data_IF_019466828036
#
_entry.id   IF_019466828036
#
_cell.length_a   1.000
_cell.length_b   1.000
_cell.length_c   1.000
_cell.angle_alpha   90.00
_cell.angle_beta   90.00
_cell.angle_gamma   90.00
#
_symmetry.space_group_name_H-M   'P 1'
#
loop_
_entity.id
_entity.type
_entity.pdbx_description
1 polymer ?
#
# COMPACT_ATOMS: atom_id res chain seq x y z
N UNK A 1 1.10 -8.58 6.35
CA UNK A 1 0.34 -8.04 5.02
C UNK A 1 1.20 -7.04 4.53
N UNK A 2 1.47 -6.98 3.16
CA UNK A 2 2.28 -5.72 2.40
C UNK A 2 1.61 -4.63 1.35
N UNK A 3 1.98 -3.92 0.88
CA UNK A 3 1.02 -2.89 0.23
C UNK A 3 0.00 -3.25 -0.95
N UNK A 4 1.10 -4.82 -1.44
CA UNK A 4 -0.20 -5.29 -2.92
C UNK A 4 -0.61 -5.78 -2.38
N UNK A 5 -0.65 -6.43 -1.13
CA UNK A 5 -1.96 -7.77 -0.68
C UNK A 5 -3.26 -6.77 -1.09
N UNK A 6 -4.51 -7.66 -2.25
CA UNK A 6 -5.47 -7.14 -2.11
C UNK A 6 -5.75 -5.96 -2.85
N UNK A 7 -4.60 -5.54 -3.57
CA UNK A 7 -4.00 -4.31 -4.60
C UNK A 7 -4.80 -2.84 -3.27
N UNK A 8 -3.52 -3.10 -2.26
CA UNK A 8 -4.27 -1.83 -0.66
C UNK A 8 -3.83 -0.92 -1.15
N UNK A 9 -2.69 -0.73 -1.67
CA UNK A 9 -2.21 0.42 -2.01
C UNK A 9 -1.19 -0.19 -3.62
N UNK A 10 -1.60 1.27 -4.36
CA UNK A 10 -1.01 1.20 -5.83
C UNK A 10 0.44 1.56 -5.97
N UNK A 11 1.55 1.01 -6.29
CA UNK A 11 2.74 1.55 -6.24
C UNK A 11 3.64 1.57 -7.96
N UNK A 12 3.89 2.94 -8.08
CA UNK A 12 5.06 3.07 -8.82
C UNK A 12 6.42 3.45 -8.79
N UNK A 13 7.36 3.28 -9.55
CA UNK A 13 8.35 3.82 -9.29
C UNK A 13 8.38 5.25 -8.98
N UNK A 14 9.45 5.69 -8.01
CA UNK A 14 8.95 7.35 -8.12
C UNK A 14 9.81 7.72 -9.04
N UNK A 15 11.61 7.59 -9.15
CA UNK A 15 12.28 8.46 -9.43
C UNK A 15 12.84 7.47 -10.33
N UNK A 16 13.76 7.27 -11.45
CA UNK A 16 14.57 6.63 -11.56
C UNK A 16 15.88 6.55 -10.89
N UNK A 17 16.59 7.50 -10.80
CA UNK A 17 18.10 7.79 -9.78
C UNK A 17 17.80 7.13 -8.44
N UNK A 18 16.24 7.57 -8.13
CA UNK A 18 16.10 6.32 -6.93
C UNK A 18 16.27 5.35 -6.69
N UNK A 19 16.13 4.78 -7.87
CA UNK A 19 16.27 3.24 -7.98
C UNK A 19 14.68 2.69 -7.77
N UNK A 20 14.88 1.15 -6.39
CA UNK A 20 13.29 0.79 -6.01
C UNK A 20 13.11 1.85 -5.15
N UNK A 21 12.51 2.88 -5.16
CA UNK A 21 11.81 3.88 -4.67
C UNK A 21 10.56 4.19 -5.11
N UNK A 22 9.39 3.53 -3.85
CA UNK A 22 8.36 3.61 -4.96
C UNK A 22 7.47 5.07 -4.52
N UNK A 23 6.60 5.51 -5.42
CA UNK A 23 5.61 6.46 -4.81
C UNK A 23 4.07 5.88 -4.84
N UNK A 24 3.59 5.77 -3.42
CA UNK A 24 2.10 5.54 -2.91
C UNK A 24 1.34 6.06 -3.02
N UNK A 25 0.28 5.30 -3.92
CA UNK A 25 -1.20 5.75 -4.09
C UNK A 25 -2.90 5.20 -3.89
N UNK A 26 -3.23 5.97 -3.27
CA UNK A 26 -4.46 4.94 -2.86
C UNK A 26 -5.23 3.79 -3.73
N UNK A 27 -4.99 2.38 -3.21
CA UNK A 27 -5.55 1.13 -3.87
C UNK A 27 -7.25 0.73 -3.08
N UNK A 28 -7.30 -0.38 -3.26
CA UNK A 28 -8.49 -0.79 -2.80
C UNK A 28 -8.43 -1.24 -1.56
N UNK A 29 -9.92 -1.58 -1.27
CA UNK A 29 -10.12 -1.44 0.64
C UNK A 29 -10.56 -2.52 1.03
N UNK A 30 -10.93 -3.73 -0.40
CA UNK A 30 -11.78 -4.67 0.12
C UNK A 30 -11.19 -5.40 1.09
N UNK A 31 -9.84 -5.77 0.70
CA UNK A 31 -9.20 -6.82 1.74
C UNK A 31 -8.50 -5.87 3.21
N UNK A 32 -8.55 -5.25 3.16
CA UNK A 32 -8.16 -4.43 4.81
C UNK A 32 -9.54 -4.37 5.94
N UNK A 33 -10.72 -4.01 4.89
CA UNK A 33 -11.86 -3.61 5.67
C UNK A 33 -12.93 -5.46 5.81
N UNK A 34 -12.44 -6.25 5.05
CA UNK A 34 -13.40 -7.65 5.06
C UNK A 34 -12.01 -8.16 6.46
N UNK A 35 -10.86 -7.90 6.65
CA UNK A 35 -9.93 -8.49 8.06
C UNK A 35 -10.21 -7.90 9.16
N UNK A 36 -10.35 -6.32 9.22
CA UNK A 36 -10.86 -5.74 10.05
C UNK A 36 -12.11 -6.12 10.58
N UNK A 37 -13.64 -6.01 9.83
CA UNK A 37 -14.95 -6.39 10.06
C UNK A 37 -14.94 -8.10 10.45
N UNK A 38 -13.73 -8.87 10.28
CA UNK A 38 -13.50 -10.13 10.88
C UNK A 38 -12.96 -9.83 12.48
N UNK A 39 -12.66 -8.79 13.04
CA UNK A 39 -12.24 -8.79 14.07
C UNK A 39 -10.04 -9.53 14.03
N UNK A 40 -9.41 -9.29 12.22
CA UNK A 40 -8.61 -9.39 12.85
C UNK A 40 -7.51 -7.66 13.01
N UNK A 41 -6.41 -7.16 13.30
CA UNK A 41 -5.43 -6.32 13.32
C UNK A 41 -4.32 -6.34 12.35
N UNK A 42 -5.15 -5.89 11.01
CA UNK A 42 -4.04 -5.69 10.10
C UNK A 42 -2.64 -4.99 10.00
N UNK A 43 -1.52 -5.81 10.09
CA UNK A 43 -0.12 -5.43 10.19
C UNK A 43 0.35 -5.16 9.09
N UNK A 44 1.12 -3.84 8.04
CA UNK A 44 1.27 -3.65 6.49
C UNK A 44 2.44 -3.44 7.15
N UNK A 45 3.78 -4.10 6.02
CA UNK A 45 4.82 -3.23 6.05
C UNK A 45 4.91 -2.22 4.79
N UNK A 46 5.39 -1.45 5.34
CA UNK A 46 5.85 0.08 3.45
C UNK A 46 6.85 -0.58 2.62
N UNK A 47 6.64 -2.15 2.19
CA UNK A 47 6.90 -2.52 0.87
C UNK A 47 5.67 -2.47 -0.28
N UNK A 48 6.03 -2.36 -1.35
CA UNK A 48 4.77 -1.88 -2.20
C UNK A 48 5.82 -2.85 -3.86
N UNK A 49 4.82 -3.39 -4.20
CA UNK A 49 5.08 -3.88 -5.85
C UNK A 49 4.72 -3.14 -6.75
N UNK A 50 5.09 -2.66 -8.35
CA UNK A 50 4.46 -1.98 -9.73
C UNK A 50 4.10 -3.41 -10.42
N UNK A 51 3.23 -2.74 -11.14
CA UNK A 51 2.14 -4.02 -11.83
C UNK A 51 3.22 -4.67 -12.70
N UNK A 52 4.58 -4.22 -13.28
CA UNK A 52 5.30 -5.12 -13.94
C UNK A 52 6.11 -6.10 -12.83
N UNK A 53 5.57 -6.22 -11.24
CA UNK A 53 6.33 -7.08 -10.48
C UNK A 53 7.69 -6.47 -9.80
N UNK A 54 7.78 -5.23 -9.89
CA UNK A 54 9.10 -4.92 -9.06
C UNK A 54 9.08 -4.67 -7.66
N UNK A 55 9.65 -5.16 -6.64
CA UNK A 55 9.78 -4.60 -5.35
C UNK A 55 10.04 -3.43 -5.27
N UNK A 56 9.50 -2.47 -4.46
CA UNK A 56 9.76 -0.94 -4.14
C UNK A 56 9.57 -0.85 -2.33
N UNK A 57 10.49 0.36 -2.10
CA UNK A 57 10.63 0.71 -1.06
C UNK A 57 9.87 1.98 -0.75
N UNK A 58 8.91 2.09 -0.22
CA UNK A 58 7.92 3.35 -0.01
C UNK A 58 8.13 3.72 1.43
N UNK A 59 8.02 5.09 1.40
CA UNK A 59 8.17 5.52 2.63
C UNK A 59 6.82 5.35 3.37
N UNK A 60 7.32 5.11 5.08
CA UNK A 60 5.94 4.56 5.88
C UNK A 60 4.83 5.08 5.92
N UNK A 61 5.57 6.97 6.48
CA UNK A 61 4.09 7.81 6.10
C UNK A 61 2.72 7.97 5.30
N UNK A 62 4.05 8.15 4.21
CA UNK A 62 3.45 8.23 2.44
C UNK A 62 2.53 6.93 2.32
N UNK A 63 3.06 5.73 2.86
CA UNK A 63 2.31 4.73 2.91
C UNK A 63 1.12 4.67 3.79
N UNK A 64 1.16 4.92 4.97
CA UNK A 64 0.36 5.58 5.94
C UNK A 64 -0.98 6.11 5.43
N UNK A 65 -0.11 7.15 4.51
CA UNK A 65 -1.56 8.51 3.94
C UNK A 65 -2.57 7.54 3.33
N UNK A 66 -1.42 7.12 2.04
CA UNK A 66 -2.36 6.38 1.14
C UNK A 66 -3.49 5.04 1.11
N UNK A 67 -3.10 4.51 2.63
CA UNK A 67 -4.10 3.34 3.19
C UNK A 67 -5.27 3.99 3.48
N UNK A 68 -4.82 5.24 4.30
CA UNK A 68 -6.16 5.98 5.24
C UNK A 68 -7.14 6.76 3.92
N UNK A 69 -6.81 7.52 3.20
CA UNK A 69 -7.62 7.93 1.97
C UNK A 69 -8.17 7.08 1.72
N UNK A 70 -8.32 5.89 1.72
CA UNK A 70 -9.44 4.86 1.18
C UNK A 70 -10.43 4.33 2.46
N UNK A 71 -9.62 4.42 3.76
CA UNK A 71 -10.54 4.09 4.80
C UNK A 71 -11.44 5.68 5.56
N UNK A 72 -11.20 6.33 5.37
CA UNK A 72 -12.17 7.53 5.78
C UNK A 72 -14.00 7.43 5.05
N UNK A 73 -14.56 6.14 5.92
CA UNK A 73 -15.99 6.19 5.57
C UNK A 73 -16.10 6.25 7.10
N UNK A 74 -15.47 7.40 8.21
CA UNK A 74 -16.82 7.09 8.90
C UNK A 74 -16.88 9.33 9.13
#
# INVERSE_FOLDING_TARGET
MFLGDGDSVKVTQLDEELGHVGLAQPGSPKLINSLLENGYLPVVSSIGVTDEGQLMNVNADQAATALAQRWARI
#
